data_IF_266059967237
#
_entry.id   IF_266059967237
#
_cell.length_a   1.000
_cell.length_b   1.000
_cell.length_c   1.000
_cell.angle_alpha   90.00
_cell.angle_beta   90.00
_cell.angle_gamma   90.00
#
_symmetry.space_group_name_H-M   'P 1'
#
loop_
_entity.id
_entity.type
_entity.pdbx_description
1 polymer ?
#
# COMPACT_ATOMS: atom_id res chain seq x y z
N UNK A 1 -8.32 -15.64 -31.72
CA UNK A 1 -8.31 -15.75 -29.78
C UNK A 1 -7.37 -15.47 -29.10
N UNK A 2 -7.02 -13.83 -28.81
CA UNK A 2 -6.13 -13.82 -28.12
C UNK A 2 -6.56 -14.58 -26.58
N UNK A 3 -5.59 -15.72 -26.29
CA UNK A 3 -5.59 -16.47 -25.19
C UNK A 3 -5.38 -15.29 -23.60
N UNK A 4 -6.26 -14.38 -23.66
CA UNK A 4 -6.31 -13.81 -22.53
C UNK A 4 -6.03 -14.85 -21.17
N UNK A 5 -4.31 -15.12 -21.28
CA UNK A 5 -4.22 -16.33 -19.79
C UNK A 5 -4.31 -15.63 -18.52
N UNK A 6 -5.05 -15.48 -17.83
CA UNK A 6 -5.41 -14.52 -16.11
C UNK A 6 -3.57 -14.93 -15.77
N UNK A 7 -3.74 -14.05 -15.20
CA UNK A 7 -2.81 -13.24 -13.97
C UNK A 7 -3.24 -13.80 -12.95
N UNK A 8 -2.30 -13.97 -12.22
CA UNK A 8 -2.66 -13.74 -10.69
C UNK A 8 -1.23 -14.06 -9.66
N UNK A 9 -1.34 -12.85 -8.67
CA UNK A 9 0.28 -12.68 -7.95
C UNK A 9 0.09 -11.70 -6.62
N UNK A 10 1.15 -11.88 -6.05
CA UNK A 10 1.14 -11.04 -4.38
C UNK A 10 1.87 -9.60 -4.93
N UNK A 11 1.55 -8.55 -4.38
CA UNK A 11 2.12 -6.96 -4.40
C UNK A 11 2.39 -6.26 -3.14
N UNK A 12 3.20 -6.33 -2.94
CA UNK A 12 3.31 -5.24 -1.81
C UNK A 12 3.48 -3.86 -1.55
N UNK A 13 3.02 -2.79 -0.68
CA UNK A 13 3.13 -1.74 -0.78
C UNK A 13 4.13 -1.27 -0.10
N UNK A 14 5.17 -0.70 -0.11
CA UNK A 14 6.31 0.06 0.59
C UNK A 14 6.55 1.48 0.78
N UNK A 15 7.21 2.31 1.46
CA UNK A 15 7.24 3.03 2.04
C UNK A 15 7.28 4.15 3.15
N UNK A 16 7.69 5.55 2.94
CA UNK A 16 7.72 6.31 4.03
C UNK A 16 6.15 6.38 5.10
N UNK A 17 6.24 6.55 6.36
CA UNK A 17 4.22 6.98 6.69
C UNK A 17 3.83 8.08 6.01
N UNK A 18 2.46 8.05 5.90
CA UNK A 18 2.07 9.40 5.34
C UNK A 18 2.31 9.39 3.78
N UNK A 19 3.15 8.29 3.06
CA UNK A 19 2.65 8.75 1.59
C UNK A 19 2.10 8.55 0.77
N UNK A 20 0.98 7.73 1.58
CA UNK A 20 -0.09 7.37 0.97
C UNK A 20 -0.65 6.25 0.42
N UNK A 21 -0.33 4.93 0.94
CA UNK A 21 -0.14 3.79 0.69
C UNK A 21 -1.55 3.18 1.19
N UNK A 22 -2.12 3.61 2.17
CA UNK A 22 -3.49 3.01 2.65
C UNK A 22 -4.65 3.70 1.68
N UNK A 23 -4.41 5.15 1.59
CA UNK A 23 -5.36 5.76 0.30
C UNK A 23 -5.28 4.88 -0.87
N UNK A 24 -4.09 4.74 -1.29
CA UNK A 24 -3.88 4.22 -2.55
C UNK A 24 -4.32 2.57 -2.54
N UNK A 25 -4.39 2.13 -1.46
CA UNK A 25 -5.26 0.94 -1.61
C UNK A 25 -6.53 1.20 -1.59
N UNK A 26 -7.61 2.15 -1.10
CA UNK A 26 -8.49 2.17 -0.71
C UNK A 26 -8.82 2.95 -2.14
N UNK A 27 -8.59 3.78 -3.14
CA UNK A 27 -8.69 3.80 -4.54
C UNK A 27 -8.41 2.70 -5.03
N UNK A 28 -7.44 1.84 -5.05
CA UNK A 28 -7.56 0.56 -6.31
C UNK A 28 -9.15 0.23 -5.79
N UNK A 29 -9.51 -0.28 -4.86
CA UNK A 29 -10.61 -1.56 -4.13
C UNK A 29 -11.86 -0.76 -4.25
N UNK A 30 -11.91 0.57 -4.57
CA UNK A 30 -12.93 1.72 -4.64
C UNK A 30 -14.21 1.66 -3.24
N UNK A 31 -13.26 0.51 -2.39
CA UNK A 31 -14.10 0.39 -0.90
C UNK A 31 -13.16 1.20 0.62
N UNK A 32 -13.34 1.55 1.38
CA UNK A 32 -12.48 1.99 2.69
C UNK A 32 -12.26 0.40 3.34
N UNK A 33 -10.94 -0.06 3.18
CA UNK A 33 -10.90 -0.93 3.56
C UNK A 33 -9.39 -0.70 4.94
N UNK A 34 -8.76 -0.29 4.52
CA UNK A 34 -7.79 0.61 4.99
C UNK A 34 -8.17 1.51 5.86
N UNK A 35 -7.71 1.65 6.64
CA UNK A 35 -7.91 3.32 7.77
C UNK A 35 -6.41 3.88 7.35
N UNK A 36 -6.89 5.30 7.36
CA UNK A 36 -6.03 6.73 6.58
C UNK A 36 -6.17 7.63 7.91
N UNK A 37 -4.89 8.00 8.47
CA UNK A 37 -4.88 9.28 9.64
C UNK A 37 -3.35 9.79 8.90
N UNK A 38 -2.85 10.89 9.24
CA UNK A 38 -1.87 11.45 9.35
C UNK A 38 -0.77 11.25 10.34
N UNK A 39 -1.04 10.32 11.51
CA UNK A 39 -0.04 9.79 12.55
C UNK A 39 0.60 8.37 11.51
N UNK A 40 1.89 8.50 12.07
CA UNK A 40 2.19 7.60 12.24
C UNK A 40 2.38 6.43 12.31
N UNK A 41 2.35 5.29 12.13
CA UNK A 41 1.89 3.75 12.51
C UNK A 41 0.32 3.40 12.23
N UNK A 42 -0.38 3.97 11.53
CA UNK A 42 -1.98 4.23 11.12
C UNK A 42 -2.16 2.41 11.16
N UNK A 43 -1.13 1.70 9.78
CA UNK A 43 -1.24 0.66 9.82
C UNK A 43 -0.45 -0.18 11.02
N UNK A 44 -0.67 -1.09 11.62
CA UNK A 44 -0.03 -1.81 12.49
C UNK A 44 0.01 -3.72 12.19
N UNK A 45 -1.27 -4.30 11.67
CA UNK A 45 -1.24 -5.19 10.85
C UNK A 45 -0.50 -5.50 9.19
N UNK A 46 -0.67 -6.31 8.71
CA UNK A 46 -0.34 -6.90 7.02
C UNK A 46 -2.17 -7.16 6.71
N UNK A 47 -2.31 -6.16 6.21
CA UNK A 47 -3.73 -6.37 5.60
C UNK A 47 -3.61 -6.47 4.27
N UNK A 48 -4.53 -7.45 4.30
CA UNK A 48 -4.56 -8.60 2.84
C UNK A 48 -5.84 -7.92 1.57
N UNK A 49 -5.28 -7.47 0.48
CA UNK A 49 -6.91 -6.82 -0.13
C UNK A 49 -6.63 -7.54 -1.50
N UNK A 50 -7.99 -7.73 -2.41
CA UNK A 50 -7.96 -8.66 -3.44
C UNK A 50 -8.48 -7.19 -4.69
N UNK A 51 -7.80 -7.31 -5.43
CA UNK A 51 -8.59 -6.58 -6.72
C UNK A 51 -8.49 -7.64 -7.64
N UNK A 52 -9.83 -8.07 -8.23
CA UNK A 52 -9.86 -8.86 -9.50
C UNK A 52 -10.47 -8.03 -10.54
N UNK A 53 -10.51 -8.86 -11.93
CA UNK A 53 -10.57 -7.90 -13.42
C UNK A 53 -10.85 -9.04 -14.15
N UNK A 54 -11.20 -8.87 -15.31
CA UNK A 54 -11.23 -10.16 -16.04
C UNK A 54 -9.44 -10.72 -16.90
N UNK A 55 -8.58 -9.75 -16.62
CA UNK A 55 -7.11 -9.42 -17.06
C UNK A 55 -6.46 -10.84 -16.15
N UNK A 56 -6.86 -10.25 -14.46
CA UNK A 56 -6.08 -10.95 -13.71
C UNK A 56 -6.47 -10.83 -12.37
N UNK A 57 -6.32 -11.30 -11.38
CA UNK A 57 -6.20 -10.64 -9.89
C UNK A 57 -5.14 -10.38 -8.74
N UNK A 58 -4.93 -9.78 -8.26
CA UNK A 58 -3.92 -9.13 -7.46
C UNK A 58 -4.35 -9.12 -5.94
N UNK A 59 -3.29 -9.76 -5.26
CA UNK A 59 -3.13 -9.54 -3.61
C UNK A 59 -2.39 -8.47 -3.38
N UNK A 60 -3.25 -7.56 -2.75
CA UNK A 60 -1.94 -6.12 -2.34
C UNK A 60 -2.04 -7.12 -0.71
N UNK A 61 -0.98 -7.27 -0.09
CA UNK A 61 -0.20 -6.97 0.66
C UNK A 61 0.17 -5.49 1.69
N UNK A 62 -0.73 -4.73 2.09
CA UNK A 62 -0.61 -3.57 2.65
C UNK A 62 0.63 -3.88 4.29
N UNK A 63 1.56 -3.19 4.24
CA UNK A 63 2.78 -3.60 5.21
C UNK A 63 2.74 -2.01 5.97
N UNK A 64 2.99 -2.22 7.33
CA UNK A 64 3.41 -1.48 7.86
C UNK A 64 4.70 -0.83 7.16
N UNK A 65 4.56 0.73 6.98
CA UNK A 65 5.53 1.49 6.95
C UNK A 65 7.25 1.17 7.00
N UNK A 66 8.12 1.08 6.25
CA UNK A 66 9.60 0.46 6.26
C UNK A 66 9.94 2.07 6.86
N UNK A 67 10.46 2.00 8.27
CA UNK A 67 11.23 3.36 8.64
C UNK A 67 12.02 2.38 10.28
N UNK A 68 13.21 3.44 10.64
CA UNK A 68 14.13 3.33 11.25
C UNK A 68 13.31 2.77 12.53
N UNK A 69 13.09 1.64 13.21
CA UNK A 69 12.67 1.56 14.30
C UNK A 69 13.00 1.90 15.44
N UNK A 70 12.30 2.75 16.81
CA UNK A 70 12.22 3.33 17.55
C UNK A 70 11.86 2.33 18.76
N UNK A 71 11.17 1.92 18.90
CA UNK A 71 10.80 0.84 19.65
C UNK A 71 10.20 -0.34 19.42
N UNK A 72 10.36 -1.52 20.68
CA UNK A 72 9.72 -3.24 20.13
C UNK A 72 8.65 -3.08 18.80
N UNK A 73 7.96 -2.57 18.95
CA UNK A 73 6.67 -2.26 17.86
C UNK A 73 7.29 -2.06 16.23
N UNK A 74 8.16 -1.13 16.48
CA UNK A 74 8.84 -0.46 15.22
C UNK A 74 9.60 -1.87 14.58
N UNK A 75 10.94 -2.46 15.34
CA UNK A 75 11.53 -3.34 14.93
C UNK A 75 10.53 -4.64 14.71
N UNK A 76 9.60 -4.84 15.04
CA UNK A 76 8.33 -6.19 14.23
C UNK A 76 7.60 -5.69 13.28
N UNK A 77 7.55 -4.26 13.01
CA UNK A 77 6.85 -3.41 11.69
C UNK A 77 7.87 -3.60 11.06
N UNK A 78 9.35 -3.34 11.18
CA UNK A 78 10.26 -3.38 10.24
C UNK A 78 10.61 -4.89 9.42
N UNK A 79 10.46 -5.77 10.75
CA UNK A 79 10.64 -7.66 10.19
C UNK A 79 9.91 -7.95 9.15
N UNK A 80 8.19 -7.52 9.90
CA UNK A 80 7.04 -7.99 8.85
C UNK A 80 7.61 -7.56 7.30
N UNK A 81 7.66 -6.42 7.69
CA UNK A 81 7.99 -5.44 5.99
C UNK A 81 9.21 -6.36 5.38
N UNK A 82 10.22 -6.31 5.93
CA UNK A 82 11.00 -7.35 5.09
C UNK A 82 11.11 -8.51 5.01
N UNK A 83 10.50 -9.64 5.32
CA UNK A 83 10.12 -10.65 4.85
C UNK A 83 8.91 -10.50 3.66
N UNK A 84 8.27 -9.71 3.86
CA UNK A 84 7.25 -9.80 2.88
C UNK A 84 7.82 -9.68 1.63
N UNK A 85 9.14 -8.61 1.46
CA UNK A 85 9.65 -8.11 0.49
C UNK A 85 9.83 -9.71 -0.73
N UNK A 86 10.42 -10.55 0.28
CA UNK A 86 11.00 -12.00 -0.56
C UNK A 86 9.73 -13.10 -0.83
N UNK A 87 8.40 -12.42 -0.24
CA UNK A 87 7.16 -13.65 -0.79
C UNK A 87 6.47 -12.74 -1.33
N UNK A 88 6.56 -11.46 -2.34
CA UNK A 88 5.79 -11.10 -3.40
C UNK A 88 6.05 -11.23 -5.01
N UNK A 89 5.32 -11.07 -5.66
CA UNK A 89 5.87 -10.80 -6.74
C UNK A 89 6.34 -9.74 -7.41
N UNK A 90 5.63 -8.59 -6.94
CA UNK A 90 5.76 -7.08 -7.35
C UNK A 90 5.99 -6.30 -6.08
N UNK A 91 6.48 -5.42 -5.88
CA UNK A 91 7.03 -4.49 -5.32
C UNK A 91 6.34 -3.06 -5.69
N UNK A 92 5.90 -2.16 -4.76
CA UNK A 92 5.04 -0.96 -5.00
C UNK A 92 5.80 -0.25 -3.71
N UNK A 93 6.82 0.69 -4.45
CA UNK A 93 7.51 1.79 -3.59
C UNK A 93 6.67 2.79 -3.72
N UNK A 94 6.04 3.22 -2.79
CA UNK A 94 5.52 4.80 -2.66
C UNK A 94 6.21 5.86 -2.55
N UNK A 95 6.43 6.86 -2.69
CA UNK A 95 7.26 8.14 -2.66
C UNK A 95 6.24 9.34 -3.09
N UNK A 96 6.30 10.49 -1.99
CA UNK A 96 5.73 12.18 -2.52
C UNK A 96 7.14 12.30 -3.00
N UNK A 97 6.45 13.37 -4.45
CA UNK A 97 6.92 14.10 -5.36
C UNK A 97 8.48 15.24 -4.46
N UNK A 98 9.56 14.69 -4.61
CA UNK A 98 10.54 15.43 -3.95
C UNK A 98 12.22 15.65 -4.61
N UNK A 99 12.63 16.43 -4.98
CA UNK A 99 14.40 16.55 -5.34
C UNK A 99 14.76 15.53 -4.18
N UNK A 100 14.76 15.72 -3.26
CA UNK A 100 15.98 15.11 -1.66
C UNK A 100 15.05 13.81 -1.56
N UNK A 101 16.19 13.26 -1.41
CA UNK A 101 16.44 11.52 -0.83
C UNK A 101 16.71 11.27 0.14
N UNK A 102 15.86 11.08 1.48
CA UNK A 102 16.00 11.33 2.66
C UNK A 102 17.13 10.15 3.17
N UNK A 103 17.10 10.03 4.39
CA UNK A 103 17.74 8.66 5.42
C UNK A 103 16.78 7.61 5.28
N UNK A 104 15.06 7.68 5.73
CA UNK A 104 14.13 6.73 5.20
C UNK A 104 13.88 6.23 3.51
N UNK A 105 14.28 6.72 2.35
CA UNK A 105 14.39 6.55 1.55
C UNK A 105 15.85 5.94 0.96
N UNK A 106 16.87 6.20 1.44
CA UNK A 106 18.05 5.54 1.26
C UNK A 106 17.90 4.22 1.61
N UNK A 107 17.64 3.83 3.29
CA UNK A 107 17.38 2.68 3.63
C UNK A 107 16.70 1.64 3.31
N UNK A 108 15.38 2.36 2.50
CA UNK A 108 14.46 1.52 1.27
C UNK A 108 15.13 1.06 0.36
N UNK A 109 15.96 1.76 0.01
CA UNK A 109 16.88 1.01 -1.45
C UNK A 109 17.95 0.35 -1.12
N UNK A 110 18.55 0.48 0.10
CA UNK A 110 19.19 -0.55 0.45
C UNK A 110 18.87 -1.98 0.59
N UNK A 111 17.74 -1.84 1.25
CA UNK A 111 16.97 -3.33 1.39
C UNK A 111 16.12 -3.67 -0.03
N UNK A 112 15.72 -2.70 -0.93
CA UNK A 112 15.40 -3.36 -2.48
C UNK A 112 16.53 -3.55 -3.16
N UNK A 113 18.13 -3.20 -2.71
CA UNK A 113 19.14 -3.62 -3.57
C UNK A 113 19.55 -5.43 -3.11
N UNK A 114 19.20 -5.77 -1.86
CA UNK A 114 19.03 -6.86 -1.53
C UNK A 114 18.33 -8.29 -2.16
N UNK A 115 17.29 -7.66 -3.20
CA UNK A 115 16.07 -8.30 -3.79
C UNK A 115 16.57 -8.62 -5.32
N UNK A 116 15.60 -9.51 -5.95
CA UNK A 116 15.84 -9.26 -7.40
C UNK A 116 13.67 -9.10 -7.67
N UNK A 117 12.96 -9.30 -6.55
CA UNK A 117 11.82 -8.51 -6.96
C UNK A 117 10.98 -7.40 -8.23
N UNK A 118 10.74 -7.46 -8.92
CA UNK A 118 10.41 -6.40 -9.76
C UNK A 118 10.41 -5.22 -8.83
N UNK A 119 10.39 -4.01 -8.86
CA UNK A 119 10.03 -3.18 -8.12
C UNK A 119 9.51 -1.22 -9.34
N UNK A 120 8.31 -1.03 -8.66
CA UNK A 120 7.37 -0.22 -9.38
C UNK A 120 7.69 1.12 -8.32
N UNK A 121 8.10 2.34 -8.81
CA UNK A 121 8.21 3.33 -8.11
C UNK A 121 6.48 3.86 -8.29
N UNK A 122 6.36 4.10 -7.23
CA UNK A 122 4.73 5.13 -7.18
C UNK A 122 5.17 6.69 -7.27
N UNK A 123 5.11 7.60 -7.18
CA UNK A 123 5.03 9.00 -7.31
C UNK A 123 3.79 9.24 -6.78
N UNK A 124 3.34 8.93 -5.63
CA UNK A 124 1.80 9.92 -5.17
C UNK A 124 1.80 11.15 -4.80
N UNK A 125 0.58 11.52 -4.69
CA UNK A 125 0.16 12.60 -4.58
C UNK A 125 0.47 14.14 -5.80
N UNK A 126 0.64 13.55 -7.19
CA UNK A 126 0.67 14.63 -7.91
C UNK A 126 -0.18 15.99 -8.18
N UNK A 127 -1.38 15.43 -7.72
CA UNK A 127 -2.46 16.39 -7.45
C UNK A 127 -1.65 18.07 -6.74
N UNK A 128 -0.55 17.78 -6.11
CA UNK A 128 0.24 18.35 -5.38
C UNK A 128 0.96 19.81 -6.02
N UNK A 129 1.31 19.16 -7.13
CA UNK A 129 2.40 19.59 -7.87
C UNK A 129 2.52 20.03 -9.00
N UNK A 130 3.04 21.06 -9.77
CA UNK A 130 3.02 20.96 -11.31
C UNK A 130 3.59 20.08 -11.96
N UNK A 131 3.05 19.81 -13.14
CA UNK A 131 3.32 18.46 -13.89
C UNK A 131 4.54 19.04 -14.61
N UNK A 132 5.28 19.73 -14.90
CA UNK A 132 6.67 19.98 -15.50
C UNK A 132 7.77 20.17 -14.29
N UNK A 133 7.54 19.49 -13.02
CA UNK A 133 8.21 18.96 -11.87
C UNK A 133 8.15 17.87 -11.86
N UNK A 134 7.20 17.12 -12.74
CA UNK A 134 7.39 15.93 -12.61
C UNK A 134 8.60 14.64 -12.56
N UNK A 135 9.05 15.47 -13.92
CA UNK A 135 10.25 15.27 -14.47
C UNK A 135 11.49 14.88 -13.78
N UNK A 136 11.80 15.89 -13.27
CA UNK A 136 12.89 16.36 -11.78
C UNK A 136 12.82 15.26 -10.84
N UNK A 137 11.48 14.68 -10.63
CA UNK A 137 11.26 14.06 -9.35
C UNK A 137 11.35 12.55 -10.23
N UNK A 138 11.08 12.24 -10.97
CA UNK A 138 11.18 10.79 -11.80
C UNK A 138 12.79 10.58 -12.11
N UNK A 139 13.68 11.85 -12.39
CA UNK A 139 15.06 11.84 -12.69
C UNK A 139 15.64 11.88 -11.54
N UNK A 140 15.72 12.49 -9.88
CA UNK A 140 15.79 12.03 -8.78
C UNK A 140 15.73 10.52 -8.20
N UNK A 141 15.23 9.99 -8.88
CA UNK A 141 14.58 8.63 -7.88
C UNK A 141 15.31 7.92 -9.17
N UNK A 142 15.60 7.92 -10.35
CA UNK A 142 16.12 6.58 -11.63
C UNK A 142 17.51 6.36 -11.50
N UNK A 143 18.40 7.85 -10.72
CA UNK A 143 19.62 7.97 -10.41
C UNK A 143 20.49 7.18 -9.40
N UNK A 144 19.30 6.62 -8.23
CA UNK A 144 19.43 5.93 -7.59
C UNK A 144 18.69 4.45 -6.99
N UNK A 145 18.09 3.97 -7.99
CA UNK A 145 17.88 2.39 -8.34
C UNK A 145 17.08 2.26 -10.08
N UNK A 146 17.40 1.00 -10.32
CA UNK A 146 17.06 1.07 -11.56
C UNK A 146 15.38 0.21 -11.27
N UNK A 147 14.69 0.95 -11.44
CA UNK A 147 13.26 0.83 -11.35
C UNK A 147 12.33 -0.01 -13.12
N UNK A 148 11.52 -1.08 -12.60
CA UNK A 148 11.15 -1.53 -13.41
C UNK A 148 10.07 -0.64 -14.20
N UNK A 149 9.34 0.06 -13.40
CA UNK A 149 8.70 1.31 -13.64
C UNK A 149 8.88 2.25 -13.02
N UNK A 150 8.46 3.42 -13.30
CA UNK A 150 7.80 4.66 -12.85
C UNK A 150 6.58 4.93 -13.06
N UNK A 151 5.56 5.42 -12.47
CA UNK A 151 3.79 5.99 -12.35
C UNK A 151 4.03 6.44 -11.50
N UNK A 152 3.96 8.35 -11.87
CA UNK A 152 3.27 9.23 -11.65
C UNK A 152 1.73 8.55 -10.61
N UNK A 153 1.28 9.19 -9.83
CA UNK A 153 0.07 8.88 -9.56
C UNK A 153 -0.71 9.81 -8.47
N UNK A 154 -2.34 10.01 -8.55
CA UNK A 154 -2.91 11.38 -7.63
C UNK A 154 -3.80 9.79 -6.87
N UNK A 155 -3.89 9.00 -5.76
CA UNK A 155 -4.47 7.89 -5.05
C UNK A 155 -5.95 8.70 -4.22
N UNK A 156 -5.58 10.37 -4.51
CA UNK A 156 -6.91 11.41 -3.70
C UNK A 156 -7.75 11.62 -5.08
N UNK A 157 -7.40 11.72 -5.96
CA UNK A 157 -7.88 11.75 -7.68
C UNK A 157 -7.96 11.04 -8.20
N UNK A 158 -7.64 9.63 -7.87
CA UNK A 158 -7.64 8.69 -8.67
C UNK A 158 -7.45 8.43 -10.07
N UNK A 159 -6.21 9.70 -10.38
CA UNK A 159 -5.55 10.05 -11.49
C UNK A 159 -4.47 8.29 -12.02
N UNK A 160 -4.07 8.45 -13.10
CA UNK A 160 -3.21 7.18 -13.52
C UNK A 160 -3.34 6.11 -12.61
N UNK A 161 -4.50 5.78 -11.67
CA UNK A 161 -4.89 4.25 -11.12
C UNK A 161 -4.34 3.00 -12.22
N UNK A 162 -5.53 3.42 -13.38
CA UNK A 162 -5.42 2.56 -14.37
C UNK A 162 -4.39 2.10 -14.88
N UNK A 163 -2.82 3.04 -15.60
CA UNK A 163 -1.99 2.57 -15.71
C UNK A 163 -1.20 1.84 -14.76
N UNK A 164 -1.24 2.56 -13.64
CA UNK A 164 -0.62 1.54 -12.54
C UNK A 164 -0.87 0.30 -12.27
N UNK A 165 -2.41 -0.31 -12.43
CA UNK A 165 -2.84 -1.32 -12.59
C UNK A 165 -1.73 -2.37 -13.55
N UNK A 166 -1.81 -1.68 -14.94
CA UNK A 166 -1.66 -1.86 -16.32
C UNK A 166 -0.08 -2.49 -15.71
N UNK A 167 0.77 -1.45 -15.56
CA UNK A 167 1.79 -1.62 -14.99
C UNK A 167 2.34 -2.78 -14.36
N UNK A 168 1.41 -3.19 -13.05
CA UNK A 168 1.42 -4.49 -12.49
C UNK A 168 1.47 -6.06 -12.64
N UNK A 169 0.32 -5.94 -14.05
CA UNK A 169 -0.07 -6.87 -14.22
C UNK A 169 1.11 -7.39 -15.34
N UNK A 170 2.09 -6.92 -15.87
CA UNK A 170 3.03 -7.05 -16.37
C UNK A 170 3.65 -7.85 -16.21
N UNK A 171 4.24 -7.80 -14.68
CA UNK A 171 5.10 -8.44 -13.98
C UNK A 171 4.49 -9.62 -13.14
N UNK A 172 3.04 -9.72 -13.11
CA UNK A 172 2.36 -11.17 -12.57
C UNK A 172 2.51 -11.95 -13.17
N UNK A 173 2.69 -13.53 -12.40
CA UNK A 173 2.69 -14.54 -13.48
C UNK A 173 1.49 -14.80 -13.42
N UNK A 174 1.36 -15.78 -14.92
CA UNK A 174 0.16 -16.98 -15.29
C UNK A 174 -0.47 -17.87 -14.33
N UNK A 175 -1.61 -17.91 -13.77
CA UNK A 175 -1.94 -18.33 -13.01
C UNK A 175 -3.55 -18.32 -12.29
N UNK A 176 -4.31 -19.46 -11.79
CA UNK A 176 -5.56 -19.13 -11.41
C UNK A 176 -5.72 -17.88 -10.43
N UNK A 177 -6.87 -17.68 -9.75
CA UNK A 177 -7.22 -16.64 -9.00
C UNK A 177 -7.17 -17.03 -7.89
N UNK A 178 -6.61 -16.55 -6.88
CA UNK A 178 -6.76 -16.98 -5.10
C UNK A 178 -7.15 -16.95 -4.56
N UNK A 179 -8.59 -15.84 -4.92
CA UNK A 179 -10.00 -15.77 -3.88
C UNK A 179 -11.04 -15.83 -5.23
N UNK A 180 -12.42 -15.58 -4.82
CA UNK A 180 -13.40 -15.46 -5.25
C UNK A 180 -13.74 -14.40 -5.78
N UNK A 181 -14.07 -14.25 -6.71
CA UNK A 181 -14.45 -12.74 -7.71
C UNK A 181 -15.16 -11.52 -7.00
N UNK A 182 -16.02 -11.96 -6.19
CA UNK A 182 -16.37 -11.08 -4.52
C UNK A 182 -15.31 -10.42 -3.97
N UNK A 183 -14.45 -11.66 -3.18
CA UNK A 183 -13.30 -11.47 -2.48
C UNK A 183 -12.49 -9.94 -2.67
N UNK A 184 -12.97 -9.02 -1.54
CA UNK A 184 -11.82 -8.02 -1.49
C UNK A 184 -11.36 -7.92 -0.43
N UNK A 185 -11.13 -8.05 0.59
CA UNK A 185 -10.12 -8.63 1.77
C UNK A 185 -10.87 -9.76 2.67
N UNK A 186 -9.26 -10.32 3.28
CA UNK A 186 -9.63 -11.53 4.22
C UNK A 186 -9.89 -11.04 5.33
N UNK A 187 -10.08 -9.85 6.19
CA UNK A 187 -10.02 -9.28 7.20
C UNK A 187 -11.54 -9.87 7.16
N UNK A 188 -11.82 -10.37 8.76
CA UNK A 188 -13.05 -10.13 8.79
C UNK A 188 -13.92 -8.79 9.29
N UNK A 189 -15.17 -9.00 8.92
CA UNK A 189 -15.56 -7.35 9.39
C UNK A 189 -15.76 -6.94 10.31
N UNK A 190 -15.83 -7.11 11.85
CA UNK A 190 -15.16 -7.35 13.10
C UNK A 190 -14.06 -6.27 13.18
N UNK A 191 -13.18 -6.98 12.95
CA UNK A 191 -11.83 -6.01 12.54
C UNK A 191 -11.54 -4.73 11.97
N UNK A 192 -12.57 -5.33 10.90
CA UNK A 192 -12.74 -3.78 9.86
C UNK A 192 -13.50 -2.71 10.35
N UNK A 193 -14.77 -2.85 11.13
CA UNK A 193 -15.06 -2.01 11.96
C UNK A 193 -14.22 -1.53 13.15
N UNK A 194 -13.11 -2.36 13.92
CA UNK A 194 -12.75 -2.05 14.95
C UNK A 194 -11.53 -0.42 14.61
N UNK A 195 -10.89 -1.34 13.17
CA UNK A 195 -9.73 -0.28 12.98
C UNK A 195 -10.88 1.20 12.17
N UNK A 196 -11.39 1.01 11.56
CA UNK A 196 -12.94 2.46 11.29
C UNK A 196 -12.83 3.50 12.67
N UNK A 197 -13.27 2.54 13.44
CA UNK A 197 -13.14 3.35 15.21
C UNK A 197 -12.10 3.87 15.73
N UNK A 198 -10.78 3.48 15.83
CA UNK A 198 -9.52 3.62 15.94
C UNK A 198 -9.53 4.75 14.75
N UNK A 199 -9.88 4.76 13.67
CA UNK A 199 -9.44 5.75 12.99
C UNK A 199 -9.92 7.61 13.31
N UNK A 200 -11.15 7.15 13.19
CA UNK A 200 -12.02 8.45 14.16
C UNK A 200 -11.53 9.03 15.16
N UNK A 201 -10.98 7.59 16.15
CA UNK A 201 -10.30 8.05 17.39
C UNK A 201 -8.92 9.03 16.97
N UNK A 202 -8.11 7.89 16.62
CA UNK A 202 -6.85 8.70 16.12
C UNK A 202 -7.38 10.63 15.20
N UNK A 203 -8.29 10.89 15.09
CA UNK A 203 -8.60 11.93 13.80
C UNK A 203 -8.66 12.82 15.36
N UNK A 204 -9.63 12.31 16.21
CA UNK A 204 -10.68 13.84 17.10
C UNK A 204 -9.79 13.58 18.14
N UNK A 205 -8.55 12.59 18.89
CA UNK A 205 -7.66 12.49 20.01
C UNK A 205 -6.00 13.19 18.95
N UNK A 206 -5.85 14.62 20.04
CA UNK A 206 -4.94 15.22 19.62
C UNK A 206 -3.45 14.77 20.87
N UNK A 207 -2.61 14.64 20.83
CA UNK A 207 -0.97 14.31 21.98
C UNK A 207 -0.97 12.98 21.97
N UNK A 208 -0.61 12.75 23.31
CA UNK A 208 0.13 11.26 23.24
C UNK A 208 -0.31 10.36 23.09
N UNK A 209 -2.04 10.63 23.53
CA UNK A 209 -3.44 9.72 23.91
C UNK A 209 -3.03 8.77 22.52
N UNK A 210 -3.48 9.14 20.96
CA UNK A 210 -3.61 8.73 19.57
C UNK A 210 -2.65 7.35 20.06
N UNK A 211 -1.65 7.39 20.05
CA UNK A 211 -0.53 6.33 19.82
C UNK A 211 -0.84 4.71 20.49
N UNK A 212 -1.36 5.07 21.48
CA UNK A 212 -1.40 3.82 23.08
C UNK A 212 -3.41 3.17 22.19
N UNK A 213 -4.15 3.86 21.52
CA UNK A 213 -5.45 3.25 21.18
C UNK A 213 -5.42 2.06 20.87
N UNK A 214 -6.22 1.02 21.58
CA UNK A 214 -6.53 -0.07 20.42
C UNK A 214 -8.52 -0.01 20.94
N UNK A 215 -8.95 -0.57 19.85
CA UNK A 215 -10.63 -0.88 19.86
C UNK A 215 -10.45 -2.58 19.99
N UNK A 216 -11.13 -2.94 20.38
CA UNK A 216 -12.00 -3.84 20.40
C UNK A 216 -13.14 -4.55 20.72
N UNK A 217 -14.38 -5.38 19.36
CA UNK A 217 -15.43 -5.27 19.32
C UNK A 217 -15.99 -6.05 20.38
N UNK A 218 -16.61 -6.04 21.31
CA UNK A 218 -17.48 -7.20 22.09
C UNK A 218 -18.29 -7.73 21.12
N UNK A 219 -19.26 -7.11 20.98
CA UNK A 219 -20.62 -8.12 20.53
C UNK A 219 -20.63 -7.08 19.32
N UNK A 220 -21.43 -7.70 18.09
CA UNK A 220 -22.14 -7.10 16.85
C UNK A 220 -23.16 -8.50 16.27
N UNK A 221 -24.32 -7.52 16.08
CA UNK A 221 -25.08 -8.20 15.92
C UNK A 221 -25.90 -7.35 14.66
N UNK A 222 -26.69 -8.49 13.67
CA UNK A 222 -27.70 -7.96 12.52
C UNK A 222 -28.90 -7.35 13.22
N UNK A 223 -29.19 -5.92 13.12
CA UNK A 223 -30.62 -6.20 13.13
C UNK A 223 -31.42 -6.36 12.02
N UNK A 224 -32.74 -7.23 11.97
CA UNK A 224 -33.36 -7.48 10.29
C UNK A 224 -33.94 -5.88 10.73
N UNK A 225 -34.03 -5.35 9.12
CA UNK A 225 -34.91 -3.89 9.56
C UNK A 225 -36.13 -4.41 9.25
N UNK A 226 -36.85 -3.67 10.01
CA UNK A 226 -38.11 -3.93 10.55
C UNK A 226 -39.43 -3.32 8.87
#
# INVERSE_FOLDING_TARGET
>A
MENNAFKSGFVTLIGRPNVGKSTLMNCIIGQKIAITSNKPQTTRNRIQTVYTSEEGQIVFLDTPGIHKAKNKLGDYMVTVAEKTLSEVDVILWLVEPSNFIGAGERHIIEQLKKGKTPVILVINKIDTVKKEQLLEYIDTYRKEYDFSEIVPVSALKAENIKELLKCIMKYLPYGPAFYDEDTVTDQPVRQIVAELIREKTLRLLSDEIPHGVAVSIESMKYKKNI
#
